data_IF_366707691377
#
_entry.id   IF_366707691377
#
_cell.length_a   1.000
_cell.length_b   1.000
_cell.length_c   1.000
_cell.angle_alpha   90.00
_cell.angle_beta   90.00
_cell.angle_gamma   90.00
#
_symmetry.space_group_name_H-M   'P 1'
#
loop_
_entity.id
_entity.type
_entity.pdbx_description
1 polymer ?
#
# COMPACT_ATOMS: atom_id res chain seq x y z
N UNK A 1 -10.47 45.72 -13.33
CA UNK A 1 -9.36 45.16 -12.91
C UNK A 1 -9.89 44.35 -12.01
N UNK A 2 -10.09 43.25 -12.17
CA UNK A 2 -10.74 42.11 -11.06
C UNK A 2 -9.27 41.33 -10.66
N UNK A 3 -9.46 41.21 -9.08
CA UNK A 3 -8.42 40.03 -8.29
C UNK A 3 -9.38 39.29 -7.55
N UNK A 4 -8.99 37.66 -7.82
CA UNK A 4 -10.65 36.71 -7.90
C UNK A 4 -9.56 36.29 -6.20
N UNK A 5 -10.07 36.65 -4.78
CA UNK A 5 -10.20 35.48 -4.31
C UNK A 5 -11.44 35.44 -2.98
N UNK A 6 -12.03 34.19 -4.66
CA UNK A 6 -13.15 34.01 -3.28
C UNK A 6 -12.46 32.86 -2.30
N UNK A 7 -12.63 33.22 -1.33
CA UNK A 7 -12.25 32.29 0.09
C UNK A 7 -13.30 31.38 0.08
N UNK A 8 -13.96 30.40 -0.19
CA UNK A 8 -15.06 29.24 -0.29
C UNK A 8 -14.99 28.99 0.93
N UNK A 9 -16.07 29.06 1.59
CA UNK A 9 -16.43 28.66 3.54
C UNK A 9 -16.63 27.28 3.74
N UNK A 10 -16.14 26.67 2.86
CA UNK A 10 -16.65 24.86 2.75
C UNK A 10 -15.20 23.91 3.42
N UNK A 11 -14.82 24.75 3.07
CA UNK A 11 -13.18 23.42 3.96
C UNK A 11 -13.08 23.46 5.51
N UNK A 12 -14.10 24.65 6.57
CA UNK A 12 -14.07 24.48 7.61
C UNK A 12 -15.34 23.27 8.00
N UNK A 13 -16.11 23.13 7.40
CA UNK A 13 -17.81 22.38 7.81
C UNK A 13 -18.02 20.61 7.33
N UNK A 14 -16.52 20.46 6.71
CA UNK A 14 -16.50 18.86 7.00
C UNK A 14 -15.45 18.03 8.36
N UNK A 15 -14.74 19.28 9.05
CA UNK A 15 -13.85 18.74 10.01
C UNK A 15 -14.62 18.09 11.52
N UNK A 16 -16.18 19.12 11.42
CA UNK A 16 -16.81 18.86 12.97
C UNK A 16 -17.70 17.92 12.63
N UNK A 17 -18.34 17.64 11.15
CA UNK A 17 -18.98 15.84 11.23
C UNK A 17 -18.54 15.27 11.60
N UNK A 18 -17.28 14.58 11.61
CA UNK A 18 -16.78 13.02 11.67
C UNK A 18 -16.86 12.79 12.95
N UNK A 19 -16.72 13.82 13.88
CA UNK A 19 -16.50 13.88 15.83
C UNK A 19 -17.79 13.36 16.07
N UNK A 20 -18.63 13.52 15.78
CA UNK A 20 -20.35 13.11 15.84
C UNK A 20 -20.55 12.05 15.38
N UNK A 21 -20.23 11.61 13.88
CA UNK A 21 -20.16 10.28 13.54
C UNK A 21 -19.39 9.49 14.19
N UNK A 22 -18.23 9.39 14.41
CA UNK A 22 -16.98 9.00 15.41
C UNK A 22 -16.69 9.50 16.60
N UNK A 23 -17.89 9.27 17.57
CA UNK A 23 -17.53 9.57 18.80
C UNK A 23 -16.15 9.19 19.62
N UNK A 24 -15.13 10.22 19.48
CA UNK A 24 -13.92 10.34 20.09
C UNK A 24 -14.20 9.25 21.53
N UNK A 25 -13.48 8.53 21.92
CA UNK A 25 -12.85 7.98 23.16
C UNK A 25 -12.55 8.91 23.71
N UNK A 26 -12.69 8.78 25.33
CA UNK A 26 -12.10 10.24 26.64
C UNK A 26 -10.76 8.92 26.67
N UNK A 27 -9.78 9.62 26.94
CA UNK A 27 -8.27 9.66 27.20
C UNK A 27 -8.54 8.02 28.30
N UNK A 28 -9.29 7.90 29.23
CA UNK A 28 -9.43 6.79 30.07
C UNK A 28 -10.29 6.03 29.42
N UNK A 29 -11.31 5.73 29.10
CA UNK A 29 -11.96 4.89 27.80
C UNK A 29 -10.91 4.75 26.93
N UNK A 30 -9.69 5.18 25.90
CA UNK A 30 -8.74 4.52 24.94
C UNK A 30 -7.98 3.60 26.04
N UNK A 31 -7.43 3.73 27.67
CA UNK A 31 -6.77 3.35 28.31
C UNK A 31 -7.30 2.03 28.81
N UNK A 32 -8.50 2.20 28.92
CA UNK A 32 -9.17 1.09 29.32
C UNK A 32 -9.41 -0.44 27.94
N UNK A 33 -9.55 0.59 27.21
CA UNK A 33 -9.75 -0.43 26.22
C UNK A 33 -8.12 -0.94 25.57
N UNK A 34 -7.25 -0.42 26.00
CA UNK A 34 -5.85 -0.56 25.35
C UNK A 34 -6.05 -2.22 26.31
N UNK A 35 -5.91 -1.97 27.58
CA UNK A 35 -5.56 -3.24 28.61
C UNK A 35 -6.61 -4.08 28.37
N UNK A 36 -7.96 -4.39 27.95
CA UNK A 36 -8.96 -4.99 27.55
C UNK A 36 -8.59 -5.85 26.27
N UNK A 37 -8.32 -4.98 25.43
CA UNK A 37 -8.01 -5.50 23.65
C UNK A 37 -6.26 -5.57 23.68
N UNK A 38 -5.43 -5.67 24.52
CA UNK A 38 -4.67 -6.35 23.93
C UNK A 38 -4.68 -7.38 22.40
N UNK A 39 -5.45 -6.63 21.55
CA UNK A 39 -5.51 -7.59 20.07
C UNK A 39 -3.94 -8.05 19.63
N UNK A 40 -3.72 -9.29 19.49
CA UNK A 40 -2.63 -9.58 19.05
C UNK A 40 -2.22 -8.59 17.60
N UNK A 41 -1.73 -7.86 17.85
CA UNK A 41 -0.86 -6.59 17.11
C UNK A 41 -1.61 -7.23 15.57
N UNK A 42 -2.69 -6.68 14.57
CA UNK A 42 -2.43 -7.30 13.21
C UNK A 42 -0.96 -7.61 12.71
N UNK A 43 -0.28 -8.84 12.59
CA UNK A 43 0.57 -9.04 12.39
C UNK A 43 0.58 -8.23 10.51
N UNK A 44 1.01 -7.06 10.07
CA UNK A 44 0.84 -6.80 9.07
C UNK A 44 1.13 -7.74 7.84
N UNK A 45 0.87 -8.67 7.74
CA UNK A 45 0.87 -9.75 6.02
C UNK A 45 2.41 -9.59 5.70
N UNK A 46 3.37 -10.34 5.69
CA UNK A 46 4.39 -10.12 5.04
C UNK A 46 3.87 -10.09 3.77
N UNK A 47 4.51 -9.10 2.86
CA UNK A 47 4.26 -8.41 1.14
C UNK A 47 4.26 -9.82 0.46
N UNK A 48 4.54 -10.59 0.47
CA UNK A 48 4.28 -12.31 0.65
C UNK A 48 2.98 -12.46 0.59
N UNK A 49 2.33 -12.42 1.59
CA UNK A 49 1.09 -13.34 1.97
C UNK A 49 0.13 -12.05 1.57
N UNK A 50 0.23 -10.48 1.04
CA UNK A 50 -0.29 -9.94 0.64
C UNK A 50 -0.51 -10.19 -1.09
N UNK A 51 0.42 -10.80 -1.72
CA UNK A 51 0.83 -10.90 -3.22
C UNK A 51 0.05 -12.12 -3.49
N UNK A 52 0.20 -13.29 -2.34
CA UNK A 52 -1.08 -14.31 -2.75
C UNK A 52 -2.70 -14.28 -2.65
N UNK A 53 -2.76 -13.42 -2.17
CA UNK A 53 -4.27 -13.06 -2.13
C UNK A 53 -4.84 -12.35 -3.00
N UNK A 54 -3.92 -11.10 -3.51
CA UNK A 54 -4.64 -10.16 -4.40
C UNK A 54 -4.77 -10.51 -5.46
N UNK A 55 -2.91 -11.07 -5.84
CA UNK A 55 -2.86 -11.76 -7.65
C UNK A 55 -2.75 -13.14 -7.42
N UNK A 56 -3.31 -14.20 -6.34
CA UNK A 56 -3.03 -15.64 -6.30
C UNK A 56 -1.22 -16.03 -6.60
N UNK A 57 -0.23 -14.86 -6.49
CA UNK A 57 0.99 -14.99 -6.53
C UNK A 57 2.03 -15.73 -5.21
N UNK A 58 2.31 -16.87 -5.26
CA UNK A 58 2.57 -17.03 -4.36
C UNK A 58 4.72 -16.83 -4.10
N UNK A 59 5.20 -16.08 -4.07
CA UNK A 59 6.51 -15.87 -3.76
C UNK A 59 7.30 -16.82 -2.81
N UNK A 60 6.68 -17.52 -2.04
CA UNK A 60 7.25 -18.12 -0.55
C UNK A 60 7.68 -19.33 -1.74
N UNK A 61 7.27 -20.16 -2.58
CA UNK A 61 7.60 -21.10 -3.36
C UNK A 61 8.21 -21.11 -4.46
N UNK A 62 9.27 -21.80 -4.96
CA UNK A 62 9.84 -21.76 -6.42
C UNK A 62 8.41 -22.66 -7.39
N UNK A 63 8.09 -21.79 -8.17
CA UNK A 63 7.44 -22.34 -9.51
C UNK A 63 7.64 -23.42 -9.84
N UNK A 64 8.95 -23.83 -10.25
CA UNK A 64 9.92 -24.89 -10.90
C UNK A 64 10.17 -25.67 -9.90
N UNK A 65 10.25 -26.00 -8.76
CA UNK A 65 10.61 -27.21 -7.75
C UNK A 65 9.79 -27.78 -6.89
N UNK A 66 9.16 -26.27 -6.28
CA UNK A 66 7.79 -26.28 -5.08
C UNK A 66 8.61 -26.03 -4.18
N UNK A 67 9.97 -26.00 -3.38
CA UNK A 67 11.26 -25.70 -2.82
C UNK A 67 10.58 -24.56 -2.13
N UNK A 68 10.43 -24.31 -0.82
CA UNK A 68 10.46 -23.12 0.01
C UNK A 68 11.85 -21.86 -0.31
N UNK A 69 11.83 -20.74 -0.79
CA UNK A 69 12.25 -19.53 -1.09
C UNK A 69 12.19 -18.59 0.51
N UNK A 70 13.13 -18.08 0.33
CA UNK A 70 13.51 -16.82 1.36
C UNK A 70 13.70 -15.62 0.73
N UNK A 71 13.23 -14.33 0.74
CA UNK A 71 13.38 -12.90 0.44
C UNK A 71 14.83 -12.73 1.34
N UNK A 72 16.38 -12.63 0.34
CA UNK A 72 17.70 -12.29 0.86
C UNK A 72 17.60 -10.72 1.28
N UNK A 73 17.30 -9.91 0.43
CA UNK A 73 17.51 -8.99 0.11
C UNK A 73 16.89 -8.20 -0.68
N UNK A 74 16.57 -6.79 -0.78
CA UNK A 74 16.00 -5.89 -1.42
C UNK A 74 17.26 -4.78 -1.97
N UNK A 75 17.20 -4.57 -3.75
CA UNK A 75 18.18 -4.14 -4.25
C UNK A 75 17.74 -2.78 -4.70
N UNK A 76 17.58 -1.36 -5.00
CA UNK A 76 17.65 -0.05 -5.21
C UNK A 76 18.35 0.22 -6.52
N UNK A 77 19.22 0.12 -6.68
CA UNK A 77 20.36 0.32 -7.47
C UNK A 77 20.33 0.02 -8.78
N UNK A 78 19.83 0.52 -10.08
CA UNK A 78 19.58 -0.20 -11.49
C UNK A 78 20.75 -0.72 -12.13
N UNK A 79 22.16 -0.23 -11.41
CA UNK A 79 23.45 -0.42 -12.45
C UNK A 79 23.69 -1.99 -11.47
N UNK A 80 23.22 -2.37 -10.53
CA UNK A 80 23.57 -3.76 -9.83
C UNK A 80 22.63 -4.52 -10.02
N UNK A 81 21.03 -4.45 -10.41
CA UNK A 81 20.01 -5.11 -10.53
C UNK A 81 20.25 -4.99 -12.24
N UNK A 82 20.80 -4.35 -13.05
CA UNK A 82 21.01 -4.56 -14.41
C UNK A 82 21.87 -5.35 -14.45
N UNK A 83 23.36 -6.05 -13.93
CA UNK A 83 24.27 -6.94 -13.71
C UNK A 83 23.53 -8.24 -13.51
N UNK A 84 22.84 -8.39 -12.28
CA UNK A 84 22.19 -9.44 -11.83
C UNK A 84 20.93 -9.80 -12.84
N UNK A 85 20.33 -9.46 -13.69
CA UNK A 85 19.32 -9.81 -14.79
C UNK A 85 20.57 -10.30 -15.69
N UNK A 86 21.25 -9.38 -16.00
CA UNK A 86 22.01 -9.94 -17.21
C UNK A 86 22.85 -10.96 -17.30
N UNK A 87 23.15 -11.61 -15.64
CA UNK A 87 23.95 -12.43 -15.53
C UNK A 87 23.30 -13.76 -15.36
N UNK A 88 21.91 -13.91 -15.36
CA UNK A 88 20.91 -14.98 -15.43
C UNK A 88 20.38 -15.09 -16.91
N UNK A 89 20.57 -13.85 -17.73
CA UNK A 89 20.14 -14.10 -19.08
C UNK A 89 18.41 -13.29 -19.60
N UNK A 90 17.74 -12.70 -18.02
CA UNK A 90 16.91 -12.00 -17.85
C UNK A 90 17.22 -10.46 -18.29
N UNK A 91 15.89 -10.02 -19.38
CA UNK A 91 16.16 -8.46 -19.71
C UNK A 91 16.34 -7.98 -18.44
N UNK A 92 17.03 -6.60 -18.82
CA UNK A 92 17.36 -5.82 -16.91
C UNK A 92 16.29 -4.75 -17.99
N UNK A 93 15.50 -4.46 -18.41
CA UNK A 93 14.83 -3.24 -19.58
C UNK A 93 13.35 -3.94 -18.52
N UNK A 94 12.58 -3.12 -18.11
CA UNK A 94 10.85 -3.27 -17.44
C UNK A 94 10.19 -3.11 -18.20
N UNK A 95 9.06 -4.02 -19.00
CA UNK A 95 8.14 -3.79 -19.90
C UNK A 95 7.35 -2.69 -19.71
N UNK A 96 6.92 -2.04 -21.19
CA UNK A 96 6.63 -0.90 -21.28
C UNK A 96 4.77 -0.21 -20.57
N UNK A 97 5.25 0.73 -19.72
CA UNK A 97 3.92 0.86 -18.69
C UNK A 97 2.36 0.94 -20.04
N UNK A 98 1.79 -0.25 -18.96
CA UNK A 98 0.19 -0.01 -19.73
C UNK A 98 -0.30 1.34 -19.78
N UNK A 99 -0.83 1.98 -21.16
CA UNK A 99 -1.92 2.97 -20.35
C UNK A 99 -3.01 3.15 -19.13
N UNK A 100 -3.07 3.92 -18.55
CA UNK A 100 -4.11 3.78 -17.50
C UNK A 100 -5.62 3.67 -17.90
N UNK A 101 -6.05 2.53 -17.62
CA UNK A 101 -7.52 2.36 -17.60
C UNK A 101 -8.18 3.52 -17.94
N UNK A 102 -8.62 4.50 -18.88
CA UNK A 102 -10.12 5.45 -19.21
C UNK A 102 -11.19 4.70 -19.04
N UNK A 103 -12.05 5.13 -18.23
CA UNK A 103 -13.26 5.22 -17.89
C UNK A 103 -13.76 5.44 -18.91
N UNK A 104 -14.35 5.03 -20.20
CA UNK A 104 -14.90 5.38 -21.58
C UNK A 104 -16.50 6.37 -20.70
N UNK A 105 -16.54 6.18 -19.48
CA UNK A 105 -17.90 6.91 -19.12
C UNK A 105 -17.38 8.20 -18.63
N UNK A 106 -17.34 9.39 -18.94
CA UNK A 106 -17.02 10.70 -18.71
C UNK A 106 -18.27 11.28 -17.75
N UNK A 107 -17.51 11.83 -16.39
CA UNK A 107 -18.47 11.71 -15.15
C UNK A 107 -17.61 13.21 -14.92
#
# INVERSE_FOLDING_TARGET
MGFITGESPRFLLLCNYRSRIIPGKTRAQIKQDKIENEVPVLQRGSWAKLLARVFMIDVTRCAQCGGEVKAISVIFERSVTSKILSSIGMSPQPPPQSPARTTIWGW
#
